data_IF_850150823780
#
_entry.id   IF_850150823780
#
_cell.length_a   1.000
_cell.length_b   1.000
_cell.length_c   1.000
_cell.angle_alpha   90.00
_cell.angle_beta   90.00
_cell.angle_gamma   90.00
#
_symmetry.space_group_name_H-M   'P 1'
#
loop_
_entity.id
_entity.type
_entity.pdbx_description
1 polymer ?
#
# COMPACT_ATOMS: atom_id res chain seq x y z
N UNK A 1 -50.44 49.87 12.36
CA UNK A 1 -51.02 48.82 12.68
C UNK A 1 -49.25 48.08 12.32
N UNK A 2 -48.31 48.05 13.16
CA UNK A 2 -47.00 47.99 12.79
C UNK A 2 -46.85 46.24 12.83
N UNK A 3 -46.30 45.78 11.73
CA UNK A 3 -46.22 44.64 11.12
C UNK A 3 -45.10 44.25 11.53
N UNK A 4 -44.40 43.25 12.25
CA UNK A 4 -42.95 42.84 12.47
C UNK A 4 -43.03 41.39 11.70
N UNK A 5 -42.17 40.86 11.29
CA UNK A 5 -41.32 40.28 10.79
C UNK A 5 -40.46 39.18 11.84
N UNK A 6 -41.07 38.38 12.49
CA UNK A 6 -40.05 37.52 12.79
C UNK A 6 -39.47 36.37 12.39
N UNK A 7 -37.95 36.38 12.18
CA UNK A 7 -37.04 35.70 11.60
C UNK A 7 -36.57 34.08 12.61
N UNK A 8 -37.71 33.09 12.16
CA UNK A 8 -36.95 31.92 13.44
C UNK A 8 -35.23 31.08 12.90
N UNK A 9 -34.09 31.76 13.54
CA UNK A 9 -33.35 30.91 13.56
C UNK A 9 -33.57 29.28 13.80
N UNK A 10 -33.50 28.35 12.71
CA UNK A 10 -33.33 26.88 12.81
C UNK A 10 -32.10 26.70 12.83
N UNK A 11 -31.66 26.17 14.05
CA UNK A 11 -30.12 25.55 14.44
C UNK A 11 -30.38 23.91 14.33
N UNK A 12 -30.07 24.27 13.08
CA UNK A 12 -29.47 22.37 12.21
C UNK A 12 -28.51 22.04 13.03
N UNK A 13 -29.06 20.93 14.23
CA UNK A 13 -27.79 20.72 14.89
C UNK A 13 -27.65 19.14 14.04
N UNK A 14 -26.29 19.27 13.35
CA UNK A 14 -25.68 18.68 12.56
C UNK A 14 -25.01 17.57 13.86
N UNK A 15 -25.65 16.36 13.87
CA UNK A 15 -24.98 15.33 14.16
C UNK A 15 -23.68 14.59 13.58
N UNK A 16 -22.78 15.23 13.61
CA UNK A 16 -21.53 14.79 13.67
C UNK A 16 -20.99 13.70 14.01
N UNK A 17 -21.25 12.70 13.02
CA UNK A 17 -20.36 11.57 13.54
C UNK A 17 -19.43 11.29 13.66
N UNK A 18 -18.99 11.56 15.17
CA UNK A 18 -17.05 11.76 15.05
C UNK A 18 -16.37 10.55 15.00
N UNK A 19 -16.49 10.11 13.98
CA UNK A 19 -15.15 9.17 13.95
C UNK A 19 -14.07 8.99 14.94
N UNK A 20 -14.14 7.63 16.15
CA UNK A 20 -13.64 7.73 16.75
C UNK A 20 -11.81 7.82 16.14
N UNK A 21 -10.94 9.16 16.52
CA UNK A 21 -9.73 9.15 16.16
C UNK A 21 -8.45 7.87 16.48
N UNK A 22 -8.17 7.64 15.65
CA UNK A 22 -6.93 6.66 15.85
C UNK A 22 -5.94 6.91 17.21
N UNK A 23 -6.26 6.65 18.15
CA UNK A 23 -5.28 6.33 19.18
C UNK A 23 -3.87 5.57 18.79
N UNK A 24 -2.77 6.02 18.75
CA UNK A 24 -1.34 5.25 18.59
C UNK A 24 -0.46 5.37 19.86
N UNK A 25 -0.29 4.06 20.06
CA UNK A 25 0.73 3.91 21.07
C UNK A 25 2.05 3.45 20.97
N UNK A 26 3.26 4.60 21.53
CA UNK A 26 4.25 4.04 20.64
C UNK A 26 4.99 2.78 21.81
N UNK A 27 5.48 1.86 21.42
CA UNK A 27 5.16 0.16 22.19
C UNK A 27 7.11 -0.05 21.82
N UNK A 28 8.27 0.84 21.48
CA UNK A 28 9.71 0.93 21.40
C UNK A 28 10.10 0.10 22.59
N UNK A 29 9.36 -0.07 23.19
CA UNK A 29 9.97 -0.78 24.82
C UNK A 29 10.00 -2.23 24.64
N UNK A 30 8.83 -2.42 23.86
CA UNK A 30 8.55 -4.15 23.22
C UNK A 30 9.38 -5.04 22.54
N UNK A 31 10.14 -4.09 21.84
CA UNK A 31 10.81 -4.27 20.68
C UNK A 31 12.02 -4.32 20.86
N UNK A 32 12.90 -3.68 22.09
CA UNK A 32 14.68 -3.57 21.74
C UNK A 32 15.36 -4.66 21.55
N UNK A 33 16.18 -4.34 21.47
CA UNK A 33 16.83 -2.85 21.17
C UNK A 33 16.36 -2.30 19.39
N UNK A 34 16.62 -1.11 19.64
CA UNK A 34 15.92 -0.47 18.48
C UNK A 34 16.79 0.84 18.07
N UNK A 35 17.28 1.02 16.59
CA UNK A 35 17.74 2.54 16.62
C UNK A 35 16.56 3.50 16.48
N UNK A 36 17.27 4.44 17.33
CA UNK A 36 16.47 5.70 17.10
C UNK A 36 15.51 6.50 16.21
N UNK A 37 15.79 6.07 15.01
CA UNK A 37 15.22 6.36 13.95
C UNK A 37 14.37 5.15 13.59
N UNK A 38 13.89 4.55 14.28
CA UNK A 38 12.88 3.54 14.13
C UNK A 38 12.03 3.05 15.38
N UNK A 39 10.73 3.56 14.81
CA UNK A 39 9.47 3.18 16.01
C UNK A 39 8.79 2.47 15.64
N UNK A 40 8.15 1.92 16.61
CA UNK A 40 7.16 0.90 16.75
C UNK A 40 5.53 1.52 17.54
N UNK A 41 4.61 1.65 16.71
CA UNK A 41 3.21 1.81 17.58
C UNK A 41 2.31 0.82 16.93
N UNK A 42 1.33 0.48 18.42
CA UNK A 42 0.22 0.03 18.62
C UNK A 42 -1.11 1.08 18.67
N UNK A 43 -2.09 0.34 17.59
CA UNK A 43 -3.73 1.10 18.10
C UNK A 43 -4.42 -0.16 18.46
N UNK A 44 -5.58 -0.34 19.28
CA UNK A 44 -6.09 -1.06 19.71
C UNK A 44 -7.62 -0.32 19.35
N UNK A 45 -7.85 1.24 19.19
CA UNK A 45 -9.11 1.76 18.84
C UNK A 45 -9.76 1.11 17.87
N UNK A 46 -11.44 0.95 17.73
CA UNK A 46 -12.67 0.26 17.61
C UNK A 46 -12.45 0.55 16.10
N UNK A 47 -12.68 -0.18 15.31
CA UNK A 47 -12.91 0.25 13.51
C UNK A 47 -14.24 -0.15 13.26
N UNK A 48 -14.89 1.47 13.67
CA UNK A 48 -16.66 1.15 13.57
C UNK A 48 -17.76 -0.01 14.56
N UNK A 49 -16.81 0.10 15.60
CA UNK A 49 -17.55 -0.17 16.90
C UNK A 49 -16.69 -1.56 17.24
N UNK A 50 -15.91 -2.37 16.24
CA UNK A 50 -15.38 -3.45 16.41
C UNK A 50 -13.78 -3.48 16.88
N UNK A 51 -13.60 -4.85 17.46
CA UNK A 51 -12.22 -4.43 17.52
C UNK A 51 -11.14 -5.26 16.79
N UNK A 52 -10.37 -4.31 16.64
CA UNK A 52 -9.11 -3.99 15.99
C UNK A 52 -7.81 -3.86 16.37
N UNK A 53 -7.11 -4.80 15.69
CA UNK A 53 -5.83 -4.77 16.96
C UNK A 53 -4.36 -4.08 15.06
N UNK A 54 -3.87 -3.44 15.58
CA UNK A 54 -3.04 -2.56 14.26
C UNK A 54 -1.53 -2.13 14.73
N UNK A 55 -0.08 -2.57 13.83
CA UNK A 55 0.91 -1.99 14.15
C UNK A 55 1.38 -1.02 13.25
N UNK A 56 1.95 -0.24 13.39
CA UNK A 56 2.90 0.79 12.21
C UNK A 56 3.95 0.87 13.01
N UNK A 57 5.39 0.78 11.90
CA UNK A 57 6.71 1.01 12.07
C UNK A 57 6.78 2.40 11.90
N UNK A 58 7.64 3.30 11.87
CA UNK A 58 8.10 4.34 11.08
C UNK A 58 9.92 4.04 10.66
N UNK A 59 10.67 4.05 9.85
CA UNK A 59 11.71 4.19 9.70
C UNK A 59 12.34 5.55 8.71
N UNK A 60 13.69 5.82 9.14
CA UNK A 60 13.91 7.01 8.38
C UNK A 60 14.34 7.31 7.68
N UNK A 61 14.48 7.41 6.10
CA UNK A 61 14.98 7.05 5.03
C UNK A 61 16.28 7.52 5.17
N UNK A 62 16.58 8.29 5.72
CA UNK A 62 18.14 9.50 5.80
C UNK A 62 18.85 8.82 6.24
N UNK A 63 18.48 8.04 7.53
CA UNK A 63 19.52 6.92 8.63
C UNK A 63 20.15 6.42 7.57
N UNK A 64 21.22 6.66 7.62
CA UNK A 64 22.53 5.68 6.54
C UNK A 64 22.51 4.23 6.76
N UNK A 65 22.23 4.31 8.62
CA UNK A 65 22.71 2.79 8.99
C UNK A 65 21.56 1.51 8.71
N UNK A 66 20.14 2.60 8.27
CA UNK A 66 19.44 1.49 7.73
C UNK A 66 19.48 1.12 6.66
N UNK A 67 18.97 -0.05 6.35
CA UNK A 67 19.40 -0.86 4.69
C UNK A 67 17.66 -1.24 4.64
N UNK A 68 17.34 -0.85 3.39
CA UNK A 68 16.12 -1.02 2.75
C UNK A 68 15.93 -2.24 1.39
N UNK A 69 15.84 -3.29 1.78
CA UNK A 69 15.70 -4.10 0.78
C UNK A 69 14.57 -5.12 0.78
N UNK A 70 14.99 -6.36 -0.48
CA UNK A 70 13.84 -6.96 -0.83
C UNK A 70 14.74 -8.23 -0.53
N UNK A 71 13.54 -9.39 -0.67
CA UNK A 71 14.03 -10.31 -0.95
C UNK A 71 12.73 -11.26 -1.82
N UNK A 72 13.35 -12.82 -2.66
CA UNK A 72 12.53 -13.34 -3.16
C UNK A 72 12.42 -15.12 -3.17
N UNK A 73 11.74 -16.21 -3.02
CA UNK A 73 11.47 -16.74 -2.63
C UNK A 73 12.38 -17.90 -3.82
N UNK A 74 12.68 -17.31 -5.00
CA UNK A 74 13.02 -18.28 -6.28
C UNK A 74 12.34 -20.17 -6.16
N UNK A 75 10.94 -19.39 -6.35
CA UNK A 75 10.40 -20.53 -6.81
C UNK A 75 10.37 -21.20 -5.26
N UNK A 76 10.64 -20.67 -4.09
CA UNK A 76 9.96 -21.08 -3.21
C UNK A 76 9.34 -20.42 -2.09
N UNK A 77 8.23 -20.76 -0.96
CA UNK A 77 7.68 -19.76 -0.36
C UNK A 77 8.00 -19.81 0.97
N UNK A 78 8.41 -18.56 1.62
CA UNK A 78 9.20 -18.86 3.18
C UNK A 78 7.90 -17.81 3.74
N UNK A 79 7.89 -17.69 5.09
CA UNK A 79 7.02 -17.44 6.17
C UNK A 79 8.02 -16.15 6.25
N UNK A 80 6.90 -14.45 7.02
CA UNK A 80 7.86 -13.81 7.29
C UNK A 80 8.98 -14.02 8.33
N UNK A 81 8.27 -14.87 9.03
CA UNK A 81 9.17 -15.38 10.39
C UNK A 81 10.44 -16.34 10.01
N UNK A 82 10.14 -17.19 8.77
CA UNK A 82 11.50 -17.77 8.21
C UNK A 82 12.38 -16.79 7.65
N UNK A 83 12.24 -15.61 6.71
CA UNK A 83 12.94 -14.76 6.38
C UNK A 83 13.46 -13.64 7.33
N UNK A 84 12.68 -13.80 8.45
CA UNK A 84 13.67 -13.51 9.64
C UNK A 84 14.88 -13.67 10.12
N UNK A 85 14.12 -15.09 10.61
CA UNK A 85 15.69 -15.88 11.03
C UNK A 85 16.39 -16.60 10.20
N UNK A 86 16.24 -16.30 9.29
CA UNK A 86 17.63 -16.71 8.04
C UNK A 86 18.87 -16.31 8.04
N UNK A 87 19.58 -17.58 8.32
CA UNK A 87 20.77 -17.60 8.59
C UNK A 87 21.88 -15.96 8.00
N UNK A 88 22.14 -15.31 9.25
CA UNK A 88 23.03 -14.02 8.92
C UNK A 88 21.75 -12.77 8.02
N UNK A 89 20.95 -12.72 8.13
CA UNK A 89 19.78 -11.57 7.70
C UNK A 89 19.84 -10.78 9.00
N UNK A 90 19.88 -11.10 10.02
CA UNK A 90 19.19 -10.03 11.62
C UNK A 90 18.52 -9.13 10.98
N UNK A 91 16.96 -8.82 10.16
CA UNK A 91 16.65 -7.50 10.02
C UNK A 91 16.00 -7.10 11.59
N UNK A 92 15.76 -6.14 11.30
CA UNK A 92 14.63 -5.06 12.32
C UNK A 92 13.24 -5.15 12.08
N UNK A 93 13.19 -5.33 11.13
CA UNK A 93 11.74 -5.76 10.62
C UNK A 93 11.22 -6.59 8.87
N UNK A 94 10.47 -7.54 8.68
CA UNK A 94 9.95 -8.07 7.91
C UNK A 94 8.66 -8.18 7.99
N UNK A 95 8.23 -7.79 6.86
CA UNK A 95 6.90 -7.61 6.34
C UNK A 95 6.27 -8.06 4.86
N UNK A 96 5.34 -8.71 4.57
CA UNK A 96 4.86 -9.61 3.56
C UNK A 96 4.88 -8.46 2.44
N UNK A 97 4.77 -8.35 1.31
CA UNK A 97 4.39 -7.65 0.25
C UNK A 97 3.66 -7.74 -1.12
N UNK A 98 4.87 -8.24 -2.00
CA UNK A 98 3.73 -8.71 -3.46
C UNK A 98 2.58 -9.76 -3.55
N UNK A 99 1.88 -10.18 -4.14
CA UNK A 99 0.92 -10.98 -4.50
C UNK A 99 1.62 -11.98 -5.27
N UNK A 100 1.50 -13.56 -4.93
CA UNK A 100 1.87 -14.10 -5.60
C UNK A 100 0.65 -15.42 -6.02
N UNK A 101 1.49 -15.77 -7.26
CA UNK A 101 -0.01 -17.51 -7.14
C UNK A 101 0.70 -18.75 -6.85
N UNK A 102 0.61 -19.75 -6.65
CA UNK A 102 0.28 -20.95 -5.17
C UNK A 102 1.04 -22.27 -6.60
N UNK A 103 0.86 -22.11 -7.46
CA UNK A 103 0.90 -23.14 -8.31
C UNK A 103 2.36 -23.53 -9.10
N UNK A 104 2.92 -22.36 -9.17
CA UNK A 104 4.18 -22.15 -9.82
C UNK A 104 5.04 -21.37 -8.48
N UNK A 105 5.03 -20.79 -7.33
CA UNK A 105 5.04 -19.92 -6.07
C UNK A 105 5.81 -18.96 -7.14
N UNK A 106 4.98 -17.93 -8.08
CA UNK A 106 5.90 -16.84 -8.80
C UNK A 106 4.99 -15.97 -8.28
N UNK A 107 5.86 -14.55 -8.70
CA UNK A 107 5.43 -13.14 -7.96
C UNK A 107 4.59 -12.56 -9.36
N UNK A 108 3.60 -12.12 -9.12
CA UNK A 108 2.35 -11.12 -9.78
C UNK A 108 3.17 -10.28 -9.94
N UNK A 109 3.55 -9.75 -8.75
CA UNK A 109 4.02 -8.05 -9.21
C UNK A 109 5.22 -7.54 -9.10
N UNK A 110 5.88 -6.12 -9.76
CA UNK A 110 7.09 -5.76 -9.39
C UNK A 110 8.10 -6.39 -8.08
N UNK A 111 9.46 -6.74 -8.28
CA UNK A 111 10.40 -6.71 -6.74
C UNK A 111 11.67 -6.18 -7.81
N UNK A 112 12.26 -5.31 -7.14
CA UNK A 112 13.57 -4.26 -7.90
C UNK A 112 14.47 -4.72 -6.43
N UNK A 113 15.60 -5.00 -6.67
CA UNK A 113 16.43 -5.13 -5.64
C UNK A 113 17.74 -4.55 -5.93
N UNK A 114 18.75 -4.31 -5.45
CA UNK A 114 20.19 -3.58 -5.48
C UNK A 114 19.70 -2.62 -7.32
N UNK A 115 18.73 -2.42 -7.54
CA UNK A 115 18.40 -2.05 -8.73
C UNK A 115 18.04 -2.77 -10.22
N UNK A 116 17.98 -3.62 -9.84
CA UNK A 116 17.27 -4.77 -10.47
C UNK A 116 16.23 -5.01 -10.45
N UNK A 117 15.77 -5.56 -11.57
CA UNK A 117 14.30 -6.21 -11.63
C UNK A 117 14.19 -7.73 -11.42
N UNK A 118 13.76 -8.13 -10.54
CA UNK A 118 13.63 -9.64 -10.22
C UNK A 118 12.21 -10.51 -10.41
N UNK A 119 11.66 -9.07 -10.34
CA UNK A 119 9.64 -10.03 -10.79
C UNK A 119 9.59 -8.93 -11.25
N UNK A 120 7.65 -9.00 -12.26
CA UNK A 120 7.65 -8.15 -13.02
C UNK A 120 6.06 -8.15 -13.13
N UNK A 121 5.66 -7.18 -13.03
CA UNK A 121 4.16 -6.83 -12.50
C UNK A 121 3.32 -7.82 -13.95
N UNK A 122 2.04 -8.53 -13.38
CA UNK A 122 1.63 -9.24 -14.48
C UNK A 122 0.50 -8.23 -15.26
N UNK A 123 0.54 -8.55 -16.32
CA UNK A 123 -0.10 -7.22 -17.11
C UNK A 123 -1.10 -7.57 -18.22
N UNK A 124 -1.52 -9.34 -17.63
CA UNK A 124 -2.38 -9.77 -18.89
C UNK A 124 -3.52 -10.56 -17.89
N UNK A 125 -4.75 -10.12 -17.67
CA UNK A 125 -5.37 -11.19 -16.77
C UNK A 125 -6.37 -11.64 -18.13
N UNK A 126 -6.35 -12.94 -18.28
CA UNK A 126 -7.51 -13.53 -18.94
C UNK A 126 -9.10 -13.76 -18.31
N UNK A 127 -9.75 -12.93 -19.32
CA UNK A 127 -11.03 -13.40 -18.76
C UNK A 127 -11.66 -14.73 -18.69
N UNK A 128 -12.82 -14.72 -18.39
CA UNK A 128 -13.52 -16.02 -18.02
C UNK A 128 -15.05 -16.33 -18.52
N UNK A 129 -15.73 -17.51 -18.44
CA UNK A 129 -17.14 -17.33 -18.38
C UNK A 129 -17.35 -16.36 -20.07
N UNK A 130 -17.95 -15.70 -20.16
CA UNK A 130 -18.52 -14.82 -21.44
C UNK A 130 -17.71 -13.83 -22.02
N UNK A 131 -16.30 -13.87 -21.21
CA UNK A 131 -14.82 -12.62 -21.72
C UNK A 131 -14.03 -14.15 -21.88
N UNK A 132 -14.19 -15.19 -21.98
CA UNK A 132 -13.49 -15.80 -22.77
C UNK A 132 -13.05 -15.34 -24.20
N UNK A 133 -11.45 -15.42 -24.37
CA UNK A 133 -10.97 -14.91 -24.90
C UNK A 133 -10.32 -13.65 -25.37
N UNK A 134 -10.89 -12.61 -24.12
CA UNK A 134 -10.34 -11.47 -23.66
C UNK A 134 -9.62 -11.21 -22.81
N UNK A 135 -8.95 -10.43 -22.64
CA UNK A 135 -7.46 -10.00 -21.63
C UNK A 135 -7.95 -8.42 -20.90
N UNK A 136 -7.63 -8.71 -19.92
CA UNK A 136 -7.87 -7.49 -19.01
C UNK A 136 -6.33 -7.06 -18.52
N UNK A 137 -6.12 -6.00 -18.63
CA UNK A 137 -4.18 -5.02 -19.25
C UNK A 137 -4.14 -3.76 -17.71
N UNK A 138 -3.86 -4.58 -16.73
CA UNK A 138 -4.20 -3.56 -15.72
C UNK A 138 -2.25 -2.81 -15.58
N UNK A 139 -2.13 -1.96 -14.56
CA UNK A 139 -0.93 -1.47 -14.44
C UNK A 139 -0.78 -1.19 -12.95
N UNK A 140 -0.17 -2.42 -12.06
CA UNK A 140 -0.09 -2.62 -10.98
C UNK A 140 0.94 -1.33 -10.27
N UNK A 141 0.68 -0.66 -9.11
CA UNK A 141 1.08 0.21 -8.15
C UNK A 141 2.48 -0.54 -7.34
N UNK A 142 3.13 0.07 -7.42
CA UNK A 142 4.65 -0.27 -6.19
C UNK A 142 4.90 1.12 -5.74
N UNK A 143 5.83 0.81 -4.29
CA UNK A 143 6.32 1.70 -3.65
C UNK A 143 7.28 1.18 -3.84
N UNK A 144 8.84 2.47 -4.09
CA UNK A 144 10.08 2.17 -4.61
C UNK A 144 11.10 3.00 -4.05
N UNK A 145 12.35 2.67 -3.27
CA UNK A 145 13.25 3.99 -2.84
C UNK A 145 14.44 4.14 -3.56
N UNK A 146 14.84 4.97 -4.02
CA UNK A 146 15.95 5.10 -5.10
C UNK A 146 17.47 5.15 -4.06
N UNK A 147 18.46 5.09 -4.99
CA UNK A 147 19.93 5.30 -4.74
C UNK A 147 19.78 6.56 -3.47
N UNK A 148 19.26 7.33 -3.89
CA UNK A 148 19.27 8.50 -3.16
C UNK A 148 18.38 8.66 -1.73
N UNK A 149 17.97 7.79 -1.30
CA UNK A 149 16.53 6.93 0.02
C UNK A 149 15.63 8.02 -0.48
N UNK A 150 15.11 8.15 -1.82
CA UNK A 150 14.01 9.06 -1.82
C UNK A 150 12.56 8.33 -2.38
N UNK A 151 11.78 7.56 -1.39
CA UNK A 151 10.48 7.35 -2.04
C UNK A 151 9.65 7.65 -2.84
N UNK A 152 8.94 6.67 -3.51
CA UNK A 152 8.00 7.40 -4.40
C UNK A 152 7.23 6.02 -4.33
N UNK A 153 6.09 6.27 -4.89
CA UNK A 153 4.56 5.21 -5.36
C UNK A 153 4.04 5.72 -6.77
N UNK A 154 4.39 5.04 -7.84
CA UNK A 154 3.79 4.77 -8.98
C UNK A 154 2.63 3.42 -9.79
N UNK A 155 2.13 3.90 -10.92
CA UNK A 155 2.11 3.05 -11.11
C UNK A 155 2.60 2.35 -12.37
N UNK A 156 3.19 0.81 -12.73
CA UNK A 156 3.83 0.37 -13.67
C UNK A 156 3.91 -0.55 -14.39
N UNK A 157 4.26 0.29 -15.89
CA UNK A 157 4.81 -1.06 -16.86
C UNK A 157 6.05 -1.47 -16.75
N UNK A 158 6.29 -3.09 -16.70
CA UNK A 158 7.35 -3.58 -16.54
C UNK A 158 7.58 -4.66 -17.79
N UNK A 159 8.91 -5.01 -18.20
CA UNK A 159 9.39 -6.00 -19.15
C UNK A 159 10.65 -6.80 -18.59
N UNK A 160 10.33 -7.97 -19.21
CA UNK A 160 11.98 -8.91 -19.02
C UNK A 160 12.95 -8.42 -20.05
N UNK A 161 12.82 -7.66 -20.93
CA UNK A 161 13.58 -7.28 -22.22
C UNK A 161 14.05 -5.40 -21.22
N UNK A 162 13.24 -5.17 -20.45
CA UNK A 162 13.55 -3.41 -20.13
C UNK A 162 14.77 -3.42 -18.92
N UNK A 163 15.48 -2.85 -18.91
CA UNK A 163 16.76 -2.72 -18.04
C UNK A 163 16.02 -2.23 -16.67
N UNK A 164 14.40 -1.20 -17.03
CA UNK A 164 14.02 -0.49 -15.82
C UNK A 164 12.80 -0.71 -15.88
N UNK A 165 11.46 -0.37 -14.62
CA UNK A 165 10.25 -0.15 -15.00
C UNK A 165 10.12 1.11 -15.39
N UNK A 166 8.70 1.49 -15.92
CA UNK A 166 8.12 2.61 -16.26
C UNK A 166 7.00 3.02 -15.78
N UNK A 167 7.25 4.08 -14.95
CA UNK A 167 6.40 4.85 -13.79
C UNK A 167 5.52 5.88 -14.90
N UNK A 168 3.99 5.83 -14.24
CA UNK A 168 2.95 7.06 -14.28
C UNK A 168 3.07 7.55 -12.81
N UNK A 169 2.96 8.64 -13.01
CA UNK A 169 2.06 9.39 -11.11
C UNK A 169 0.54 9.56 -11.31
N UNK A 170 -0.32 9.06 -12.40
CA UNK A 170 -1.17 9.04 -12.63
C UNK A 170 -1.69 7.63 -12.34
N UNK A 171 -2.85 7.70 -12.12
CA UNK A 171 -3.53 6.20 -12.20
C UNK A 171 -3.96 6.12 -13.53
N UNK A 172 -3.34 4.63 -14.14
CA UNK A 172 -4.05 4.61 -15.96
C UNK A 172 -4.81 3.43 -15.48
N UNK A 173 -5.70 3.56 -16.35
CA UNK A 173 -7.11 2.64 -16.31
C UNK A 173 -6.66 1.84 -16.84
N UNK A 174 -7.39 0.42 -16.74
CA UNK A 174 -6.99 -1.04 -17.27
C UNK A 174 -7.71 -0.69 -18.70
N UNK A 175 -7.23 -1.52 -19.79
CA UNK A 175 -8.04 -1.74 -20.81
C UNK A 175 -8.72 -3.20 -21.33
N UNK A 176 -9.42 -3.80 -22.15
CA UNK A 176 -9.50 -4.89 -22.69
C UNK A 176 -9.79 -5.61 -23.61
N UNK A 177 -9.19 -6.22 -24.41
CA UNK A 177 -9.19 -6.33 -25.74
C UNK A 177 -9.10 -7.96 -25.91
N UNK A 178 -8.70 -8.35 -27.22
CA UNK A 178 -8.13 -9.96 -27.16
C UNK A 178 -6.68 -10.38 -27.28
N UNK A 179 -5.95 -9.44 -27.21
CA UNK A 179 -4.39 -9.57 -27.21
C UNK A 179 -3.98 -10.37 -26.09
N UNK A 180 -3.62 -11.49 -25.62
CA UNK A 180 -2.74 -12.00 -24.91
C UNK A 180 -1.84 -11.23 -24.03
N UNK A 181 -0.34 -10.64 -24.74
CA UNK A 181 0.62 -9.96 -24.84
C UNK A 181 0.58 -8.94 -25.64
N UNK A 182 0.26 -7.29 -25.21
CA UNK A 182 0.42 -6.74 -26.23
C UNK A 182 1.71 -6.00 -26.12
N UNK A 183 1.94 -5.34 -26.97
CA UNK A 183 3.69 -4.99 -27.10
C UNK A 183 3.66 -3.72 -26.37
N UNK A 184 4.92 -3.72 -25.38
CA UNK A 184 5.55 -2.34 -24.97
C UNK A 184 5.33 -1.73 -25.56
N UNK A 185 5.58 -0.92 -26.97
CA UNK A 185 4.97 0.58 -27.33
C UNK A 185 4.00 0.58 -26.93
N UNK A 186 2.86 -0.38 -27.23
CA UNK A 186 1.49 -0.44 -27.09
C UNK A 186 0.79 0.08 -25.72
N UNK A 187 2.00 -0.55 -24.79
CA UNK A 187 1.23 -0.73 -23.04
C UNK A 187 2.09 0.92 -22.70
N UNK A 188 2.82 1.47 -23.55
CA UNK A 188 3.46 2.67 -22.96
C UNK A 188 2.55 4.01 -23.58
N UNK A 189 1.86 3.63 -24.47
CA UNK A 189 1.30 4.65 -24.79
C UNK A 189 -0.41 4.84 -24.05
N UNK A 190 -0.68 3.98 -23.25
CA UNK A 190 -1.73 3.74 -22.34
C UNK A 190 -1.90 5.58 -21.35
N UNK A 191 -0.44 5.95 -20.73
CA UNK A 191 -0.02 6.60 -20.16
C UNK A 191 1.19 7.47 -19.72
N UNK A 192 1.51 8.38 -19.43
CA UNK A 192 2.64 9.15 -19.68
C UNK A 192 4.12 8.69 -18.59
N UNK A 193 4.27 7.44 -19.25
CA UNK A 193 5.31 6.86 -18.63
C UNK A 193 6.55 7.20 -18.70
N UNK A 194 7.30 7.45 -17.77
CA UNK A 194 8.84 7.36 -17.53
C UNK A 194 9.75 6.65 -16.73
N UNK A 195 11.09 6.21 -17.35
CA UNK A 195 11.71 5.30 -16.31
C UNK A 195 12.06 5.71 -14.62
N UNK A 196 11.38 4.66 -14.19
CA UNK A 196 11.55 4.61 -12.93
C UNK A 196 12.90 3.78 -12.09
N UNK A 197 13.87 4.58 -11.69
CA UNK A 197 15.35 4.07 -11.20
C UNK A 197 15.47 3.89 -9.57
N UNK A 198 14.40 2.79 -9.43
CA UNK A 198 14.82 2.23 -7.92
C UNK A 198 15.59 1.49 -7.81
N UNK A 199 16.21 1.77 -6.60
CA UNK A 199 17.12 0.95 -5.62
C UNK A 199 16.62 -0.63 -5.13
N UNK A 200 15.26 -0.20 -4.94
CA UNK A 200 14.69 -1.10 -4.25
C UNK A 200 13.37 -0.74 -4.40
N UNK A 201 12.46 -1.85 -4.68
CA UNK A 201 10.85 -1.26 -4.62
C UNK A 201 9.77 -3.10 -4.45
N UNK A 202 8.99 -2.57 -4.07
CA UNK A 202 7.76 -3.95 -4.49
C UNK A 202 6.45 -3.62 -4.83
N UNK A 203 5.82 -3.81 -5.16
CA UNK A 203 4.91 -4.11 -6.22
C UNK A 203 3.90 -4.79 -5.13
N UNK A 204 2.64 -3.79 -5.25
CA UNK A 204 1.23 -4.62 -4.32
C UNK A 204 -0.33 -3.96 -4.92
N UNK A 205 -0.22 -3.36 -4.22
CA UNK A 205 -1.73 -2.42 -4.41
C UNK A 205 -2.92 -2.82 -3.99
N UNK A 206 -4.00 -2.08 -4.43
CA UNK A 206 -3.92 -0.72 -4.55
C UNK A 206 -3.30 0.40 -4.31
N UNK A 207 -3.25 1.44 -4.76
CA UNK A 207 -3.10 3.11 -4.05
C UNK A 207 -4.16 3.02 -3.21
N UNK A 208 -4.00 3.79 -2.11
CA UNK A 208 -4.88 3.95 -1.02
C UNK A 208 -4.68 5.34 -0.58
N UNK A 209 -4.03 6.06 -0.83
CA UNK A 209 -3.33 7.56 -0.50
C UNK A 209 -2.70 8.37 -1.73
N UNK A 210 -2.81 9.70 -1.91
CA UNK A 210 -1.90 9.97 -2.83
C UNK A 210 -2.27 11.39 -2.35
N UNK A 211 -0.76 12.16 -2.47
CA UNK A 211 -0.65 13.32 -2.24
C UNK A 211 -1.92 13.94 -1.12
N UNK A 212 -1.62 12.98 -0.13
CA UNK A 212 -2.26 13.34 1.75
C UNK A 212 -3.61 13.02 1.54
N UNK A 213 -4.16 12.16 0.76
CA UNK A 213 -5.63 12.16 0.34
C UNK A 213 -5.49 10.63 0.10
N UNK A 214 -7.03 10.37 0.46
CA UNK A 214 -7.79 9.28 0.48
C UNK A 214 -8.01 8.94 -1.01
N UNK A 215 -7.08 8.29 -2.18
CA UNK A 215 -7.22 7.77 -3.38
C UNK A 215 -7.71 6.57 -3.52
N UNK A 216 -8.23 5.66 -3.47
CA UNK A 216 -8.52 3.90 -3.58
C UNK A 216 -8.50 3.60 -4.97
N UNK A 217 -6.98 3.26 -5.63
CA UNK A 217 -7.17 2.85 -7.07
C UNK A 217 -7.52 1.16 -7.58
N UNK A 218 -8.50 0.55 -6.65
CA UNK A 218 -8.68 -0.78 -6.64
C UNK A 218 -9.06 -1.02 -7.99
N UNK A 219 -9.88 -0.20 -9.07
CA UNK A 219 -10.55 -0.54 -9.98
C UNK A 219 -9.79 -0.32 -11.33
N UNK A 220 -8.57 0.64 -11.30
CA UNK A 220 -7.90 0.88 -12.40
C UNK A 220 -7.19 -0.28 -12.16
N UNK A 221 -6.46 -1.05 -11.04
CA UNK A 221 -5.08 -2.04 -10.83
C UNK A 221 -5.75 -3.08 -10.51
N UNK A 222 -7.58 -3.33 -10.88
CA UNK A 222 -8.50 -4.51 -10.95
C UNK A 222 -7.27 -5.44 -9.87
N UNK A 223 -7.33 -5.06 -8.38
CA UNK A 223 -6.26 -5.86 -7.21
C UNK A 223 -8.03 -6.38 -6.51
N UNK A 224 -8.62 -6.21 -6.44
CA UNK A 224 -10.26 -6.48 -5.78
C UNK A 224 -11.65 -6.77 -6.53
N UNK A 225 -12.00 -7.95 -6.80
CA UNK A 225 -12.95 -7.74 -7.55
C UNK A 225 -14.50 -8.08 -6.52
N UNK A 226 -15.92 -7.12 -6.63
CA UNK A 226 -16.91 -7.11 -6.33
C UNK A 226 -16.65 -6.84 -4.64
N UNK A 227 -17.74 -7.57 -4.15
CA UNK A 227 -17.82 -6.96 -2.80
C UNK A 227 -16.40 -7.07 -2.25
N UNK A 228 -15.14 -8.12 -2.45
CA UNK A 228 -14.52 -8.17 -1.27
C UNK A 228 -13.23 -6.53 -1.39
N UNK A 229 -13.70 -5.47 -1.44
CA UNK A 229 -13.45 -4.32 -1.84
C UNK A 229 -13.93 -3.81 -0.09
N UNK A 230 -15.23 -4.19 0.06
CA UNK A 230 -15.73 -3.86 1.47
C UNK A 230 -15.65 -5.13 2.25
N UNK A 231 -14.92 -6.10 1.75
CA UNK A 231 -14.47 -7.25 2.93
C UNK A 231 -13.32 -6.45 4.07
N UNK A 232 -13.71 -7.11 5.32
CA UNK A 232 -13.05 -6.92 6.45
C UNK A 232 -11.89 -8.21 6.25
N UNK A 233 -10.87 -7.95 6.03
CA UNK A 233 -9.61 -8.64 6.31
C UNK A 233 -8.37 -8.64 7.05
N UNK A 234 -7.44 -9.25 7.36
CA UNK A 234 -5.69 -8.28 7.60
C UNK A 234 -5.45 -7.92 6.27
N UNK A 235 -4.74 -6.80 6.86
CA UNK A 235 -3.72 -6.12 5.57
C UNK A 235 -2.75 -5.86 5.84
N UNK A 236 -1.55 -5.33 5.04
CA UNK A 236 -0.41 -5.07 5.14
C UNK A 236 -0.44 -3.52 4.07
N UNK A 237 0.23 -3.05 4.60
CA UNK A 237 0.17 -1.55 3.33
C UNK A 237 1.85 -0.83 3.44
N UNK A 238 2.32 -0.34 2.97
CA UNK A 238 3.33 0.58 3.04
C UNK A 238 2.79 2.01 2.31
N UNK A 239 3.61 3.09 3.16
CA UNK A 239 3.49 4.41 2.12
C UNK A 239 4.46 5.08 3.00
N UNK A 240 4.86 6.70 2.84
CA UNK A 240 5.98 7.44 3.46
C UNK A 240 5.36 9.07 3.61
N UNK A 241 6.08 9.74 4.17
CA UNK A 241 5.67 10.96 4.51
C UNK A 241 6.64 11.86 4.18
N UNK A 242 6.04 13.08 3.79
CA UNK A 242 7.06 14.38 3.49
C UNK A 242 8.11 14.56 3.97
N UNK A 243 8.29 14.04 5.14
CA UNK A 243 9.54 14.25 5.91
C UNK A 243 10.55 13.27 5.95
N UNK A 244 10.62 12.09 5.09
CA UNK A 244 11.04 11.15 4.75
C UNK A 244 11.08 9.77 5.52
N UNK A 245 10.30 9.68 6.55
CA UNK A 245 9.66 8.56 7.17
C UNK A 245 9.32 7.66 6.38
N UNK A 246 9.22 6.51 6.11
CA UNK A 246 8.98 5.13 5.44
C UNK A 246 8.07 4.55 6.53
N UNK A 247 7.17 4.16 5.71
CA UNK A 247 5.70 3.50 6.78
C UNK A 247 5.37 2.14 6.65
N UNK A 248 5.38 0.95 7.43
CA UNK A 248 4.95 -0.15 7.52
C UNK A 248 3.73 -0.29 8.31
N UNK A 249 2.54 -0.94 7.66
CA UNK A 249 1.69 -0.79 8.24
C UNK A 249 0.88 -2.49 7.84
N UNK A 250 0.90 -3.00 9.33
CA UNK A 250 0.07 -3.98 9.51
C UNK A 250 -1.21 -4.09 10.72
N UNK A 251 -2.54 -4.70 9.59
CA UNK A 251 -3.49 -4.84 10.46
C UNK A 251 -4.13 -6.64 10.51
N UNK A 252 -4.26 -6.56 12.07
CA UNK A 252 -4.65 -8.08 12.27
C UNK A 252 -6.31 -8.32 11.40
N UNK A 253 -6.68 -9.69 10.93
CA UNK A 253 -8.02 -9.92 10.66
C UNK A 253 -8.37 -11.12 11.11
N UNK A 254 -9.61 -11.42 10.62
CA UNK A 254 -9.93 -13.08 10.84
C UNK A 254 -9.94 -13.56 12.13
N UNK A 255 -9.81 -12.78 12.79
CA UNK A 255 -10.08 -13.23 14.56
C UNK A 255 -11.67 -12.26 14.94
N UNK A 256 -12.54 -13.26 15.13
CA UNK A 256 -14.21 -12.41 15.25
C UNK A 256 -13.85 -12.29 16.76
N UNK A 257 -14.58 -10.93 17.07
CA UNK A 257 -14.56 -10.47 18.61
C UNK A 257 -13.07 -9.75 19.41
N UNK A 258 -12.02 -10.11 18.38
CA UNK A 258 -10.62 -9.85 18.90
C UNK A 258 -10.20 -8.47 17.99
N UNK A 259 -10.31 -9.20 16.24
CA UNK A 259 -9.68 -8.10 15.17
C UNK A 259 -10.02 -9.24 14.21
N UNK A 260 -11.32 -8.36 13.66
CA UNK A 260 -12.18 -8.26 12.71
C UNK A 260 -11.22 -8.55 11.41
N UNK A 261 -10.27 -7.54 10.99
CA UNK A 261 -9.80 -6.77 10.18
C UNK A 261 -10.18 -5.54 9.66
N UNK A 262 -9.89 -5.44 8.62
CA UNK A 262 -10.35 -3.62 7.63
C UNK A 262 -10.50 -3.90 6.30
N UNK A 263 -11.56 -2.82 5.57
CA UNK A 263 -11.84 -2.93 4.37
C UNK A 263 -10.68 -1.97 3.64
N UNK A 264 -10.74 -1.56 2.57
CA UNK A 264 -9.65 -0.78 1.71
C UNK A 264 -9.65 0.33 2.58
N UNK A 265 -11.58 1.11 2.65
CA UNK A 265 -11.52 2.51 3.27
C UNK A 265 -11.02 2.75 4.64
N UNK A 266 -11.05 1.66 5.45
CA UNK A 266 -10.67 1.66 6.35
C UNK A 266 -8.76 1.38 6.93
N UNK A 267 -7.87 0.83 5.68
CA UNK A 267 -6.94 0.59 6.10
C UNK A 267 -5.90 1.77 5.14
N UNK A 268 -7.12 2.30 4.07
CA UNK A 268 -6.26 4.13 3.57
C UNK A 268 -6.65 5.01 5.12
N UNK A 269 -7.68 5.14 5.78
CA UNK A 269 -7.80 6.09 6.67
C UNK A 269 -6.81 5.84 7.83
N UNK A 270 -6.65 4.31 7.94
CA UNK A 270 -5.22 4.18 8.98
C UNK A 270 -4.54 4.74 8.84
N UNK A 271 -3.98 4.42 7.70
CA UNK A 271 -2.84 4.89 6.75
C UNK A 271 -2.78 6.36 6.64
N UNK A 272 -3.61 6.94 6.48
CA UNK A 272 -3.35 8.24 6.12
C UNK A 272 -3.35 8.95 7.85
N UNK A 273 -3.62 8.25 8.59
CA UNK A 273 -3.41 9.03 9.94
C UNK A 273 -2.36 8.38 10.55
N UNK A 274 -1.98 7.74 9.95
CA UNK A 274 -0.26 6.90 10.84
C UNK A 274 0.82 7.99 9.64
N UNK A 275 0.41 8.36 8.63
CA UNK A 275 1.06 9.05 7.98
C UNK A 275 1.10 10.70 8.28
N UNK A 276 -0.09 11.53 8.92
CA UNK A 276 -0.12 12.38 10.21
C UNK A 276 0.48 12.49 10.96
N UNK A 277 0.18 11.30 11.89
CA UNK A 277 0.93 11.47 13.39
C UNK A 277 2.55 11.44 13.37
N UNK A 278 3.15 11.42 12.01
CA UNK A 278 4.79 11.45 12.23
C UNK A 278 5.19 12.73 11.90
N UNK A 279 4.25 13.58 10.66
CA UNK A 279 4.05 14.76 10.98
C UNK A 279 4.17 15.84 12.40
N UNK A 280 4.90 16.30 13.01
CA UNK A 280 4.68 17.07 14.37
C UNK A 280 3.56 18.20 13.70
N UNK A 281 2.66 17.92 14.45
CA UNK A 281 1.53 19.47 14.12
C UNK A 281 2.68 20.63 14.71
N UNK A 282 3.15 21.26 13.56
CA UNK A 282 3.92 22.58 13.71
C UNK A 282 2.70 23.10 13.80
N UNK A 283 2.65 24.35 14.92
CA UNK A 283 1.66 24.97 15.09
C UNK A 283 1.31 25.86 14.56
N UNK A 284 0.45 25.97 13.71
CA UNK A 284 -0.41 27.17 13.20
C UNK A 284 -2.11 27.10 13.30
#
# INVERSE_FOLDING_TARGET
MRKYISLILVLFFSISATYAQLQWINVDSLYQPLPSSIHVYKTTTLLDGKPNIAYYVTADLRNKQLEFTTAVGNGKRYTPTQYFEQDGASPLLVMNTTFFEFVHNSNLNVVIQNGQLLAYQQHSIAGRGKDTLTYRHPFGSAIGITKKRKADIAWLYTDTAARYAYASQQPIAFFKDSIADPSASFMLQKGPFKKWKMQTAVGGGPVLVQNGMIKITNNEEIKFAGKAIDDKHPRSAMGYTTDGQLIFLAVEGRFPGKAEGATLTQLAQILKASVLTVVPKALA
#
